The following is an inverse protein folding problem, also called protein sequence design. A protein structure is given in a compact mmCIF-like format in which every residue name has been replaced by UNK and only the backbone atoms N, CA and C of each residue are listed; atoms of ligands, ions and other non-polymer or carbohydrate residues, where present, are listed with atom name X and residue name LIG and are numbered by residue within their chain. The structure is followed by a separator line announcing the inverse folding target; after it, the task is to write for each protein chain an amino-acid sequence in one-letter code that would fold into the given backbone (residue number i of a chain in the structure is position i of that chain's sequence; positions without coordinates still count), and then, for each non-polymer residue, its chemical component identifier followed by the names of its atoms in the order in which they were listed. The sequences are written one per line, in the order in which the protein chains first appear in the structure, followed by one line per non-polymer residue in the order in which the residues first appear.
data_IF_449522512469
#
_entry.id   IF_449522512469
#
_cell.length_a   1.000
_cell.length_b   1.000
_cell.length_c   1.000
_cell.angle_alpha   90.00
_cell.angle_beta   90.00
_cell.angle_gamma   90.00
#
_symmetry.space_group_name_H-M   'P 1'
#
loop_
_entity.id
_entity.type
_entity.pdbx_description
1 polymer ?
#
# COMPACT_ATOMS: atom_id res chain seq x y z
N UNK A 1 -17.51 13.06 20.20
CA UNK A 1 -17.16 11.62 20.45
C UNK A 1 -17.57 10.80 21.29
N UNK A 2 -18.37 11.29 22.61
CA UNK A 2 -19.15 10.40 23.86
C UNK A 2 -19.86 9.27 22.92
N UNK A 3 -21.14 10.36 22.34
CA UNK A 3 -21.97 9.42 21.26
C UNK A 3 -21.49 8.30 20.82
N UNK A 4 -20.54 8.67 19.55
CA UNK A 4 -19.78 7.47 19.19
C UNK A 4 -19.17 6.60 19.95
N UNK A 5 -18.69 6.47 20.94
CA UNK A 5 -17.62 5.95 21.44
C UNK A 5 -18.66 4.89 22.41
N UNK A 6 -19.90 5.55 22.62
CA UNK A 6 -21.04 4.71 23.50
C UNK A 6 -21.68 3.94 22.26
N UNK A 7 -21.88 3.88 21.22
CA UNK A 7 -22.47 3.49 19.65
C UNK A 7 -21.07 2.09 19.91
N UNK A 8 -20.42 2.59 19.54
CA UNK A 8 -19.31 1.26 19.25
C UNK A 8 -19.00 0.51 20.18
N UNK A 9 -19.06 1.11 20.96
CA UNK A 9 -18.78 -0.30 22.60
C UNK A 9 -20.22 -1.30 22.72
N UNK A 10 -21.42 -0.40 22.21
CA UNK A 10 -22.90 -1.29 22.26
C UNK A 10 -22.70 -2.21 20.81
N UNK A 11 -22.25 -1.77 19.44
CA UNK A 11 -21.95 -2.59 18.35
C UNK A 11 -20.65 -3.88 19.26
N UNK A 12 -19.68 -3.25 19.29
CA UNK A 12 -18.77 -4.48 19.91
C UNK A 12 -19.10 -5.87 20.62
N UNK A 13 -20.29 -5.13 21.99
CA UNK A 13 -20.92 -6.55 23.07
C UNK A 13 -22.08 -7.17 22.17
N UNK A 14 -22.41 -6.92 20.79
CA UNK A 14 -23.28 -7.40 20.14
C UNK A 14 -22.83 -8.27 19.34
N UNK A 15 -21.60 -7.94 18.39
CA UNK A 15 -21.05 -8.74 17.66
C UNK A 15 -20.03 -9.65 18.65
N UNK A 16 -19.66 -9.70 20.03
CA UNK A 16 -18.89 -10.05 20.34
C UNK A 16 -20.04 -11.78 21.19
N UNK A 17 -20.93 -10.94 21.52
CA UNK A 17 -22.30 -12.27 21.79
C UNK A 17 -22.67 -13.10 20.53
N UNK A 18 -22.30 -12.65 19.54
CA UNK A 18 -22.84 -12.99 18.19
C UNK A 18 -21.55 -14.05 17.95
N UNK A 19 -20.68 -13.93 17.86
CA UNK A 19 -19.42 -14.90 17.70
C UNK A 19 -19.44 -15.84 18.95
N UNK A 20 -20.18 -16.04 20.23
CA UNK A 20 -20.31 -16.81 20.67
C UNK A 20 -20.89 -18.44 20.12
N UNK A 21 -21.66 -17.81 19.14
CA UNK A 21 -22.75 -18.67 18.67
C UNK A 21 -21.95 -19.42 17.85
N UNK A 22 -22.03 -21.00 17.98
CA UNK A 22 -21.34 -21.50 16.66
C UNK A 22 -21.73 -21.39 15.44
N UNK A 23 -20.72 -21.49 14.79
CA UNK A 23 -20.78 -20.92 13.00
C UNK A 23 -22.42 -21.86 12.57
N UNK A 24 -22.33 -22.56 12.60
CA UNK A 24 -23.68 -23.32 12.58
C UNK A 24 -24.93 -23.40 13.03
N UNK A 25 -25.05 -22.45 13.96
CA UNK A 25 -26.19 -22.25 14.83
C UNK A 25 -26.65 -20.93 14.42
N UNK A 26 -25.76 -20.01 13.83
CA UNK A 26 -26.04 -18.68 13.45
C UNK A 26 -27.15 -18.10 12.92
N UNK A 27 -28.20 -17.53 12.87
CA UNK A 27 -29.54 -17.51 12.14
C UNK A 27 -29.44 -15.73 11.54
N UNK A 28 -30.35 -15.77 10.02
CA UNK A 28 -29.95 -14.76 9.70
C UNK A 28 -30.82 -13.84 10.35
N UNK A 29 -31.56 -13.94 11.65
CA UNK A 29 -32.04 -12.84 12.45
C UNK A 29 -31.32 -12.39 13.30
N UNK A 30 -30.51 -12.88 13.74
CA UNK A 30 -29.30 -12.30 14.32
C UNK A 30 -28.17 -11.21 13.92
N UNK A 31 -28.39 -11.94 12.18
CA UNK A 31 -27.43 -11.17 11.55
C UNK A 31 -28.49 -9.21 11.57
N UNK A 32 -28.96 -9.68 11.18
CA UNK A 32 -30.10 -8.85 10.78
C UNK A 32 -29.96 -7.67 12.28
N UNK A 33 -30.25 -8.02 13.57
CA UNK A 33 -30.00 -7.14 14.50
C UNK A 33 -28.67 -6.63 14.18
N UNK A 34 -27.80 -7.17 13.84
CA UNK A 34 -25.92 -6.49 13.82
C UNK A 34 -25.93 -5.51 12.68
N UNK A 35 -26.61 -5.36 12.10
CA UNK A 35 -26.68 -4.63 10.92
C UNK A 35 -27.06 -3.50 10.80
N UNK A 36 -28.53 -3.67 11.75
CA UNK A 36 -29.51 -2.72 12.46
C UNK A 36 -28.46 -1.74 13.35
N UNK A 37 -28.00 -2.66 14.37
CA UNK A 37 -27.07 -1.37 15.23
C UNK A 37 -25.72 -1.44 14.39
N UNK A 38 -25.46 -1.44 13.22
CA UNK A 38 -24.65 -0.50 12.35
C UNK A 38 -25.60 0.55 11.42
N UNK A 39 -26.82 0.67 11.46
CA UNK A 39 -27.55 1.56 11.04
C UNK A 39 -27.79 1.20 9.61
N UNK A 40 -27.87 -0.22 8.64
CA UNK A 40 -27.65 -0.32 7.27
C UNK A 40 -29.44 -0.52 7.50
N UNK A 41 -30.00 0.55 6.68
CA UNK A 41 -30.95 0.89 6.16
C UNK A 41 -32.38 -0.44 5.82
N UNK A 42 -31.61 -0.79 5.53
CA UNK A 42 -32.43 -2.42 4.72
C UNK A 42 -31.66 -3.52 4.70
N UNK A 43 -31.72 -4.46 6.12
CA UNK A 43 -30.58 -4.96 6.53
C UNK A 43 -31.10 -6.32 5.97
N UNK A 44 -32.50 -6.86 5.74
CA UNK A 44 -33.38 -7.87 5.00
C UNK A 44 -32.48 -7.65 3.58
N UNK A 45 -32.95 -6.63 2.35
CA UNK A 45 -32.21 -6.48 0.95
C UNK A 45 -31.15 -6.97 1.38
N UNK A 46 -30.54 -6.54 2.33
CA UNK A 46 -28.65 -6.35 2.44
C UNK A 46 -27.86 -8.33 2.42
N UNK A 47 -28.61 -8.82 3.67
CA UNK A 47 -28.81 -10.63 3.66
C UNK A 47 -29.35 -11.36 2.34
N UNK A 48 -30.22 -10.31 1.54
CA UNK A 48 -30.80 -11.56 0.39
C UNK A 48 -29.96 -11.09 -1.13
N UNK A 49 -28.90 -10.66 -0.84
CA UNK A 49 -28.25 -10.12 -2.20
C UNK A 49 -27.84 -11.69 -3.19
N UNK A 50 -28.27 -11.62 -4.12
CA UNK A 50 -27.48 -12.60 -4.73
C UNK A 50 -26.12 -12.61 -4.91
N UNK A 51 -25.22 -13.18 -4.03
CA UNK A 51 -24.10 -13.06 -3.85
C UNK A 51 -23.70 -14.79 -3.46
N UNK A 52 -22.82 -15.52 -3.76
CA UNK A 52 -22.83 -17.16 -3.85
C UNK A 52 -21.72 -17.07 -1.67
N UNK A 53 -22.54 -17.07 -1.01
CA UNK A 53 -21.72 -17.74 0.00
C UNK A 53 -21.94 -16.28 1.02
N UNK A 54 -23.13 -15.15 0.78
CA UNK A 54 -23.15 -13.72 1.49
C UNK A 54 -22.61 -14.15 2.80
N UNK A 55 -24.04 -14.76 3.48
CA UNK A 55 -23.93 -15.18 4.51
C UNK A 55 -22.14 -15.15 5.65
N UNK A 56 -22.16 -15.88 5.00
CA UNK A 56 -20.39 -16.45 5.15
C UNK A 56 -20.15 -15.04 5.47
N UNK A 57 -20.04 -14.63 4.27
CA UNK A 57 -19.17 -13.18 3.80
C UNK A 57 -19.31 -12.22 5.07
N UNK A 58 -20.24 -11.77 5.25
CA UNK A 58 -21.16 -11.06 6.46
C UNK A 58 -20.27 -11.43 7.87
N UNK A 59 -20.61 -12.91 7.67
CA UNK A 59 -19.71 -13.52 9.27
C UNK A 59 -17.67 -12.60 9.10
N UNK A 60 -17.37 -13.20 8.05
CA UNK A 60 -16.46 -12.68 8.16
C UNK A 60 -15.42 -11.22 8.03
N UNK A 61 -16.82 -10.32 7.17
CA UNK A 61 -16.81 -9.22 7.74
C UNK A 61 -16.86 -8.68 8.85
N UNK A 62 -17.64 -9.33 9.53
CA UNK A 62 -17.92 -8.50 10.96
C UNK A 62 -16.80 -8.78 11.98
N UNK A 63 -16.38 -10.16 11.72
CA UNK A 63 -15.11 -10.82 12.89
C UNK A 63 -14.44 -9.67 13.11
N UNK A 64 -13.74 -9.89 14.26
CA UNK A 64 -13.17 -8.75 15.00
C UNK A 64 -11.53 -8.92 15.09
N UNK A 65 -11.48 -10.60 14.87
CA UNK A 65 -10.29 -11.08 15.21
C UNK A 65 -9.13 -11.21 13.50
N UNK A 66 -9.95 -10.95 12.92
CA UNK A 66 -9.41 -10.85 10.96
C UNK A 66 -9.10 -9.36 11.09
N UNK A 67 -8.50 -8.36 10.36
CA UNK A 67 -8.38 -7.45 9.60
C UNK A 67 -9.24 -7.01 8.21
N UNK A 68 -10.13 -8.23 7.79
CA UNK A 68 -10.55 -8.21 6.61
C UNK A 68 -11.40 -7.37 6.42
N UNK A 69 -11.65 -5.83 5.58
CA UNK A 69 -13.35 -5.11 5.19
C UNK A 69 -13.57 -5.55 3.88
N UNK A 70 -12.81 -6.65 3.27
CA UNK A 70 -13.16 -7.55 1.59
C UNK A 70 -12.86 -8.86 1.94
N UNK A 71 -14.16 -9.44 2.49
CA UNK A 71 -14.00 -11.07 3.15
C UNK A 71 -14.28 -11.83 1.76
N UNK A 72 -13.58 -11.81 0.76
CA UNK A 72 -13.22 -12.70 -0.53
C UNK A 72 -11.80 -12.52 -1.50
N UNK A 73 -11.66 -13.45 -1.52
CA UNK A 73 -10.32 -13.17 -2.71
C UNK A 73 -10.45 -12.20 -3.70
N UNK A 74 -9.33 -11.30 -3.67
CA UNK A 74 -9.03 -10.34 -5.13
C UNK A 74 -9.43 -10.82 -6.43
N UNK A 75 -9.10 -12.46 -6.21
CA UNK A 75 -9.20 -13.01 -7.62
C UNK A 75 -10.43 -14.07 -7.67
N UNK A 76 -11.19 -13.48 -7.14
CA UNK A 76 -12.80 -14.17 -7.09
C UNK A 76 -13.83 -13.71 -8.10
N UNK A 77 -14.27 -14.09 -8.95
CA UNK A 77 -15.28 -14.03 -9.90
C UNK A 77 -16.52 -12.61 -9.02
N UNK A 78 -16.58 -13.00 -8.11
CA UNK A 78 -17.78 -11.82 -7.15
C UNK A 78 -17.27 -10.74 -6.71
N UNK A 79 -16.03 -10.56 -6.36
CA UNK A 79 -15.37 -9.65 -5.56
C UNK A 79 -15.58 -8.19 -5.83
N UNK A 80 -16.11 -7.97 -7.31
CA UNK A 80 -16.69 -6.77 -7.53
C UNK A 80 -18.10 -6.75 -7.06
N UNK A 81 -18.94 -7.66 -6.96
CA UNK A 81 -20.24 -7.61 -6.25
C UNK A 81 -19.99 -7.26 -4.69
N UNK A 82 -19.23 -8.07 -3.69
CA UNK A 82 -19.07 -7.91 -2.26
C UNK A 82 -18.54 -6.43 -2.13
N UNK A 83 -18.03 -5.75 -2.88
CA UNK A 83 -17.11 -4.69 -2.59
C UNK A 83 -18.27 -3.67 -2.82
N UNK A 84 -19.21 -3.95 -4.16
CA UNK A 84 -20.05 -2.79 -3.85
C UNK A 84 -21.05 -3.30 -3.05
N UNK A 85 -21.43 -3.94 -2.61
CA UNK A 85 -22.57 -4.23 -1.43
C UNK A 85 -22.06 -3.67 0.04
N UNK A 86 -20.38 -4.15 0.28
CA UNK A 86 -19.93 -3.04 1.73
C UNK A 86 -20.13 -1.86 1.12
N UNK A 87 -19.28 -1.12 -0.02
CA UNK A 87 -19.82 0.48 -0.30
C UNK A 87 -20.71 1.04 -0.22
N UNK A 88 -21.79 -0.08 -0.10
CA UNK A 88 -23.21 0.84 -0.24
C UNK A 88 -24.14 1.00 1.24
N UNK A 89 -22.88 0.19 2.29
CA UNK A 89 -23.20 0.60 3.60
C UNK A 89 -22.92 1.90 4.48
N UNK A 90 -23.53 2.63 5.04
CA UNK A 90 -23.11 3.60 5.60
C UNK A 90 -21.84 3.92 5.92
N UNK A 91 -20.84 5.16 5.70
CA UNK A 91 -19.60 5.09 6.64
C UNK A 91 -19.44 4.90 7.98
N UNK A 92 -20.86 5.19 7.94
CA UNK A 92 -20.47 5.09 10.32
C UNK A 92 -20.55 3.39 10.18
N UNK A 93 -21.25 2.88 9.33
CA UNK A 93 -21.40 1.68 9.62
C UNK A 93 -19.58 0.73 9.37
N UNK A 94 -18.90 0.93 8.35
CA UNK A 94 -17.64 0.73 7.94
C UNK A 94 -16.57 0.88 9.13
N UNK A 95 -17.17 2.13 9.27
CA UNK A 95 -16.35 2.57 10.60
C UNK A 95 -16.55 1.98 11.50
N UNK A 96 -17.08 1.85 12.22
CA UNK A 96 -17.57 0.88 13.81
C UNK A 96 -17.18 -0.24 13.09
N UNK A 97 -17.55 -1.43 11.79
CA UNK A 97 -16.78 -2.18 11.71
C UNK A 97 -15.13 -2.48 12.31
N UNK A 98 -14.69 -1.79 11.27
CA UNK A 98 -12.88 -1.30 11.13
C UNK A 98 -12.47 -0.71 12.35
N UNK A 99 -13.48 -0.44 13.12
CA UNK A 99 -13.01 0.20 14.57
C UNK A 99 -12.88 -1.13 15.50
N UNK A 100 -13.88 -1.56 15.59
CA UNK A 100 -13.98 -2.77 16.63
C UNK A 100 -12.76 -3.91 16.19
N UNK A 101 -12.36 -4.00 15.32
CA UNK A 101 -11.23 -4.99 14.50
C UNK A 101 -10.04 -4.18 15.56
N UNK A 102 -9.44 -3.31 15.61
CA UNK A 102 -8.41 -2.63 15.59
C UNK A 102 -7.72 -3.25 16.92
N UNK A 103 -8.55 -3.35 18.30
CA UNK A 103 -8.10 -3.93 19.62
C UNK A 103 -7.79 -5.89 19.41
N UNK A 104 -8.42 -6.41 19.00
CA UNK A 104 -8.57 -8.04 18.74
C UNK A 104 -7.40 -8.27 18.00
N UNK A 105 -7.01 -7.65 16.80
CA UNK A 105 -6.09 -7.70 15.69
C UNK A 105 -4.62 -7.04 16.12
N UNK A 106 -4.76 -6.12 16.89
CA UNK A 106 -3.43 -5.40 17.50
C UNK A 106 -3.07 -4.44 16.63
N UNK A 107 -3.78 -3.78 15.39
CA UNK A 107 -3.37 -2.64 14.53
C UNK A 107 -4.00 -1.55 14.85
N UNK A 108 -4.14 -1.02 16.48
CA UNK A 108 -4.01 0.03 16.98
C UNK A 108 -3.00 0.72 17.25
N UNK A 109 -1.83 -0.60 17.90
CA UNK A 109 -0.51 -0.20 17.87
C UNK A 109 0.38 -0.06 16.68
N UNK A 110 -0.01 -1.20 16.00
CA UNK A 110 0.70 -0.84 14.58
C UNK A 110 0.19 0.65 13.75
N UNK A 111 -0.54 1.13 13.71
CA UNK A 111 -1.61 2.57 13.22
C UNK A 111 -0.61 3.87 13.94
N UNK A 112 -0.76 3.66 15.58
CA UNK A 112 0.48 4.63 16.00
C UNK A 112 1.21 4.67 16.06
N UNK A 113 2.26 3.47 15.85
CA UNK A 113 3.55 3.14 14.87
C UNK A 113 3.60 3.93 13.85
N UNK A 114 3.22 3.71 12.84
CA UNK A 114 2.69 4.49 11.73
C UNK A 114 2.85 5.86 11.90
N UNK A 115 1.99 6.20 12.53
CA UNK A 115 1.24 7.57 12.90
C UNK A 115 2.63 8.50 13.41
N UNK A 116 3.37 8.04 14.16
CA UNK A 116 4.65 8.51 14.80
C UNK A 116 5.95 8.63 13.99
N UNK A 117 5.85 7.58 13.19
CA UNK A 117 6.81 7.69 11.90
C UNK A 117 6.42 8.92 11.22
N UNK A 118 5.21 9.40 10.49
CA UNK A 118 4.79 10.08 9.78
C UNK A 118 4.86 11.33 10.22
N UNK A 119 4.08 11.65 11.67
CA UNK A 119 4.16 13.08 11.92
C UNK A 119 5.26 13.25 12.81
N UNK A 120 6.34 11.96 13.54
CA UNK A 120 7.49 12.71 14.31
C UNK A 120 7.17 12.83 15.60
N UNK A 121 5.88 12.87 15.81
CA UNK A 121 5.28 12.63 17.27
C UNK A 121 4.63 11.61 17.54
N UNK A 122 4.73 11.09 18.85
CA UNK A 122 4.93 10.30 19.76
C UNK A 122 2.57 10.13 19.73
N UNK A 123 1.98 9.81 18.92
CA UNK A 123 0.38 9.75 18.81
C UNK A 123 -0.07 8.93 20.19
N UNK A 124 -0.93 9.37 20.68
CA UNK A 124 -1.66 8.76 22.06
C UNK A 124 -2.51 8.19 21.31
N UNK A 125 -3.40 8.89 20.72
CA UNK A 125 -4.25 8.06 20.25
C UNK A 125 -4.61 8.57 19.00
N UNK A 126 -6.47 8.48 18.31
CA UNK A 126 -6.75 8.23 17.29
C UNK A 126 -8.09 8.20 17.07
N UNK A 127 -8.78 8.53 15.67
CA UNK A 127 -10.12 7.89 15.69
C UNK A 127 -10.08 8.11 14.23
N UNK A 128 -10.88 6.58 14.00
CA UNK A 128 -10.99 6.05 12.47
C UNK A 128 -12.63 7.37 11.92
N UNK A 129 -12.25 8.17 11.22
CA UNK A 129 -13.23 8.83 10.20
C UNK A 129 -14.19 8.41 9.25
N UNK A 130 -13.25 7.63 8.15
CA UNK A 130 -13.72 7.31 7.49
C UNK A 130 -13.03 5.82 6.81
N UNK A 131 -13.55 4.87 6.24
CA UNK A 131 -13.26 3.74 5.55
C UNK A 131 -13.68 3.70 4.42
N UNK A 132 -12.54 3.27 3.09
CA UNK A 132 -13.14 3.05 1.73
C UNK A 132 -12.31 1.61 1.06
N UNK A 133 -12.99 0.23 0.32
CA UNK A 133 -12.60 -0.39 -0.41
C UNK A 133 -11.88 0.11 -1.41
N UNK A 134 -10.89 0.20 -1.58
CA UNK A 134 -10.24 0.48 -3.05
C UNK A 134 -9.94 -0.60 -4.06
N UNK A 135 -10.07 -0.51 -4.92
CA UNK A 135 -9.50 -1.61 -6.53
C UNK A 135 -7.83 -1.16 -6.92
N UNK A 136 -7.58 -1.63 -5.74
CA UNK A 136 -5.82 -1.74 -6.31
C UNK A 136 -5.47 -3.45 -5.86
N UNK A 137 -4.54 -4.18 -6.88
CA UNK A 137 -4.83 -5.49 -6.31
C UNK A 137 -3.83 -5.79 -4.91
N UNK A 138 -3.25 -4.86 -4.43
CA UNK A 138 -1.65 -4.44 -3.53
C UNK A 138 -2.78 -3.45 -2.44
N UNK A 139 -3.60 -3.43 -2.28
CA UNK A 139 -4.39 -2.03 -0.89
C UNK A 139 -5.77 -2.63 -0.93
N UNK A 140 -6.11 -3.14 0.04
CA UNK A 140 -7.94 -3.59 0.10
C UNK A 140 -8.13 -3.01 0.97
N UNK A 141 -7.80 -1.98 1.72
CA UNK A 141 -8.67 -0.89 2.64
C UNK A 141 -7.81 0.51 2.76
N UNK A 142 -8.70 1.28 2.13
CA UNK A 142 -7.86 3.00 2.41
C UNK A 142 -8.75 3.51 3.93
N UNK A 143 -8.61 3.80 4.56
CA UNK A 143 -8.91 4.73 5.85
C UNK A 143 -8.34 5.88 6.22
N UNK A 144 -9.01 6.90 6.57
CA UNK A 144 -8.97 8.16 7.47
C UNK A 144 -8.48 8.15 8.91
N UNK A 145 -7.49 8.51 9.39
CA UNK A 145 -7.80 8.58 11.00
C UNK A 145 -7.52 10.33 11.10
N UNK A 146 -8.31 10.24 12.20
CA UNK A 146 -8.34 12.06 13.04
C UNK A 146 -6.83 11.36 13.93
N UNK A 147 -5.93 12.28 14.19
CA UNK A 147 -5.26 12.18 15.32
C UNK A 147 -5.69 13.15 16.54
N UNK A 148 -4.94 13.16 17.63
CA UNK A 148 -5.79 13.77 18.90
C UNK A 148 -5.56 15.54 18.24
N UNK A 149 -4.89 16.30 17.26
CA UNK A 149 -5.34 17.38 16.99
C UNK A 149 -6.06 17.70 15.99
N UNK A 150 -6.75 16.88 15.42
CA UNK A 150 -8.10 16.83 14.30
C UNK A 150 -7.56 16.84 13.10
N UNK A 151 -6.02 16.77 12.70
CA UNK A 151 -5.32 16.78 11.62
C UNK A 151 -5.97 14.75 11.01
N UNK A 152 -6.05 14.98 9.79
CA UNK A 152 -6.71 13.86 9.12
C UNK A 152 -5.52 13.18 8.14
N UNK A 153 -5.40 12.17 8.69
CA UNK A 153 -4.41 11.03 7.59
C UNK A 153 -4.68 9.91 6.90
N UNK A 154 -4.29 9.58 5.97
CA UNK A 154 -5.18 8.32 4.95
C UNK A 154 -4.25 7.46 5.06
N UNK A 155 -4.43 6.35 5.52
CA UNK A 155 -3.70 4.87 5.55
C UNK A 155 -4.40 4.19 5.18
N UNK A 156 -3.38 3.64 3.81
CA UNK A 156 -3.71 1.92 3.57
C UNK A 156 -3.15 0.73 4.41
N UNK A 157 -3.90 -0.03 4.49
CA UNK A 157 -4.37 -1.47 5.24
C UNK A 157 -4.13 -2.57 3.47
N UNK A 158 -2.41 -3.05 3.91
CA UNK A 158 -2.44 -4.65 2.68
C UNK A 158 -2.17 -5.56 3.20
N UNK A 159 -2.65 -6.68 2.97
CA UNK A 159 -2.38 -8.37 2.84
C UNK A 159 -2.05 -8.68 2.04
N UNK A 160 -1.71 -7.88 0.66
CA UNK A 160 -0.87 -8.14 -0.36
C UNK A 160 0.98 -8.23 -0.25
N UNK A 161 2.21 -9.23 -0.31
CA UNK A 161 3.42 -8.39 -0.81
C UNK A 161 4.40 -7.93 0.35
N UNK A 162 3.39 -7.99 1.74
CA UNK A 162 3.65 -7.11 2.78
C UNK A 162 5.05 -7.08 3.23
N UNK A 163 5.91 -8.52 3.26
CA UNK A 163 7.10 -8.48 3.90
C UNK A 163 8.06 -8.36 2.47
N UNK A 164 7.57 -7.86 1.42
CA UNK A 164 9.07 -7.49 -0.26
C UNK A 164 8.38 -5.96 0.52
N UNK A 165 7.32 -5.70 0.43
CA UNK A 165 7.99 -3.88 0.77
C UNK A 165 8.12 -3.26 2.04
N UNK A 166 7.70 -4.25 3.55
CA UNK A 166 8.22 -4.19 3.81
C UNK A 166 9.98 -4.13 4.17
N UNK A 167 10.51 -5.02 3.37
CA UNK A 167 11.95 -5.09 3.14
C UNK A 167 12.50 -3.43 2.35
N UNK A 168 11.60 -3.51 0.90
CA UNK A 168 12.40 -2.65 0.56
C UNK A 168 11.71 -1.40 1.13
N UNK A 169 10.54 -0.74 1.92
CA UNK A 169 10.60 0.24 2.37
C UNK A 169 11.76 0.81 3.26
N UNK A 170 12.84 0.12 3.93
CA UNK A 170 14.05 0.57 4.75
C UNK A 170 15.05 0.69 3.81
N UNK A 171 15.38 0.61 2.80
CA UNK A 171 16.17 1.00 1.83
C UNK A 171 16.67 1.99 1.37
N UNK A 172 15.68 2.95 0.75
CA UNK A 172 15.96 4.44 0.10
C UNK A 172 16.51 5.37 1.01
N UNK A 173 16.16 5.17 2.40
CA UNK A 173 16.62 5.91 3.68
C UNK A 173 18.45 6.01 3.77
N UNK A 174 18.77 5.01 3.62
CA UNK A 174 20.25 4.24 3.31
C UNK A 174 21.05 5.16 2.41
N UNK A 175 20.11 4.93 1.28
CA UNK A 175 20.83 5.81 -0.04
C UNK A 175 20.56 6.63 -0.42
N UNK A 176 19.90 7.79 0.94
CA UNK A 176 19.79 9.14 0.51
C UNK A 176 18.27 9.22 -0.84
N UNK A 177 17.61 8.29 -0.31
CA UNK A 177 16.16 8.31 -1.54
C UNK A 177 15.60 8.61 -0.26
N UNK A 178 13.94 9.12 -0.63
CA UNK A 178 12.88 9.49 0.02
C UNK A 178 12.16 8.06 -0.26
N UNK A 179 11.44 7.69 0.73
CA UNK A 179 10.51 6.39 1.18
C UNK A 179 9.27 7.08 1.82
N UNK A 180 8.06 6.48 1.82
CA UNK A 180 7.12 5.90 2.91
C UNK A 180 7.27 5.46 4.17
N UNK A 181 7.48 6.36 5.37
CA UNK A 181 6.97 4.79 5.99
C UNK A 181 6.16 3.90 5.84
N UNK A 182 6.22 2.83 6.17
CA UNK A 182 5.79 1.31 6.75
C UNK A 182 5.48 0.26 7.86
N UNK A 183 4.51 -0.02 8.10
CA UNK A 183 4.33 -0.52 9.34
C UNK A 183 4.01 -2.02 8.75
N UNK A 184 4.70 -3.27 8.89
CA UNK A 184 4.28 -4.49 8.69
C UNK A 184 4.02 -4.75 10.19
N UNK A 185 2.95 -5.65 10.49
CA UNK A 185 2.35 -6.00 11.78
C UNK A 185 1.44 -7.78 11.56
N UNK A 186 1.94 -8.85 12.18
CA UNK A 186 1.21 -9.64 12.20
C UNK A 186 0.25 -9.72 13.31
N UNK A 187 -1.36 -10.09 13.14
CA UNK A 187 -1.83 -10.28 13.74
C UNK A 187 -1.98 -11.50 14.47
N UNK A 188 -2.61 -11.84 16.14
CA UNK A 188 -2.91 -12.91 16.44
C UNK A 188 -2.74 -14.34 16.06
N UNK A 189 -4.00 -14.41 15.21
CA UNK A 189 -3.96 -15.10 13.92
C UNK A 189 -3.14 -15.51 13.04
N UNK A 190 -1.59 -14.93 13.06
CA UNK A 190 -1.30 -14.95 11.62
C UNK A 190 -1.52 -14.37 10.37
N UNK A 191 -2.48 -13.44 10.42
CA UNK A 191 -2.64 -12.35 9.45
C UNK A 191 -1.20 -11.66 9.13
N UNK A 192 -0.64 -11.16 7.49
CA UNK A 192 0.04 -10.38 7.67
C UNK A 192 -0.24 -9.20 7.04
N UNK A 193 0.07 -7.79 7.51
CA UNK A 193 -0.83 -6.75 7.19
C UNK A 193 0.62 -5.76 7.11
N UNK A 194 0.20 -4.92 5.98
CA UNK A 194 1.20 -3.68 5.87
C UNK A 194 0.16 -2.35 5.72
N UNK A 195 0.82 -1.72 6.98
CA UNK A 195 0.33 -0.47 7.10
C UNK A 195 1.43 0.62 6.17
N UNK A 196 0.46 1.63 5.28
CA UNK A 196 1.58 2.93 4.48
C UNK A 196 0.46 4.26 4.55
N UNK A 197 1.31 4.92 4.63
CA UNK A 197 0.41 6.65 4.38
C UNK A 197 -0.75 6.35 2.87
N UNK A 198 -0.98 6.76 2.43
CA UNK A 198 -1.51 6.93 1.29
C UNK A 198 -0.55 8.41 0.72
N UNK A 199 -0.20 7.83 -0.74
CA UNK A 199 0.74 8.98 -1.41
C UNK A 199 0.01 10.06 -1.68
N UNK A 200 0.80 11.31 -1.23
CA UNK A 200 1.11 12.67 -1.35
C UNK A 200 1.73 12.81 -2.52
N UNK A 201 0.58 14.11 -3.57
CA UNK A 201 1.63 14.01 -4.86
C UNK A 201 0.88 13.55 -5.90
N UNK A 202 1.19 14.05 -7.37
CA UNK A 202 0.84 13.72 -8.66
C UNK A 202 2.11 12.20 -9.08
N UNK A 203 0.66 11.28 -9.67
CA UNK A 203 0.63 9.93 -9.90
C UNK A 203 1.48 9.85 -11.41
N UNK A 204 2.74 10.13 -11.97
CA UNK A 204 3.31 10.89 -13.26
C UNK A 204 2.64 10.08 -14.15
N UNK A 205 2.66 8.46 -14.00
CA UNK A 205 1.70 8.06 -15.92
C UNK A 205 -0.04 7.87 -15.58
N UNK A 206 -0.02 7.97 -14.33
CA UNK A 206 -1.81 7.66 -14.25
C UNK A 206 -2.70 9.03 -13.72
N UNK A 207 -1.60 10.12 -12.94
CA UNK A 207 -2.97 11.44 -13.49
C UNK A 207 -2.54 12.29 -14.36
N UNK A 208 -4.14 12.43 -14.72
CA UNK A 208 -4.36 13.84 -15.72
C UNK A 208 -4.34 15.05 -15.76
N UNK A 209 -3.74 15.37 -14.36
CA UNK A 209 -2.82 16.38 -13.95
C UNK A 209 -1.60 16.87 -14.65
N UNK A 210 -0.87 15.86 -14.68
CA UNK A 210 0.40 15.67 -16.05
C UNK A 210 -0.09 15.82 -17.01
N UNK A 211 0.16 17.61 -17.07
CA UNK A 211 -0.27 17.90 -18.85
C UNK A 211 0.80 18.55 -19.28
N UNK A 212 1.10 18.46 -20.61
CA UNK A 212 2.30 18.74 -21.30
C UNK A 212 3.23 20.18 -20.95
N UNK A 213 2.16 21.25 -20.20
CA UNK A 213 3.52 22.62 -19.75
C UNK A 213 3.58 22.30 -18.44
N UNK A 214 3.04 21.28 -18.19
CA UNK A 214 3.62 20.88 -16.92
C UNK A 214 4.88 20.34 -16.66
N UNK A 215 5.09 19.04 -17.45
CA UNK A 215 5.89 17.96 -18.17
C UNK A 215 6.83 19.28 -18.15
N UNK A 216 6.63 19.80 -19.34
CA UNK A 216 7.89 21.15 -19.72
C UNK A 216 8.63 22.21 -18.54
N UNK A 217 8.10 22.33 -17.61
CA UNK A 217 8.59 22.99 -16.57
C UNK A 217 9.23 21.79 -15.37
N UNK A 218 8.84 20.86 -15.16
CA UNK A 218 9.10 20.37 -14.00
C UNK A 218 10.06 18.86 -14.06
N UNK A 219 10.13 18.84 -15.49
CA UNK A 219 10.67 17.16 -16.15
C UNK A 219 12.10 16.89 -15.07
N UNK A 220 12.76 17.70 -15.31
CA UNK A 220 14.07 17.77 -14.85
C UNK A 220 14.24 16.75 -13.50
N UNK A 221 13.73 17.40 -12.63
CA UNK A 221 13.36 16.38 -10.65
C UNK A 221 12.84 15.92 -11.15
N UNK A 222 11.85 15.59 -11.84
CA UNK A 222 10.69 13.93 -12.05
C UNK A 222 11.64 12.94 -12.96
N UNK A 223 12.46 13.39 -13.71
CA UNK A 223 13.52 12.37 -14.27
C UNK A 223 14.70 11.80 -13.35
N UNK A 224 15.54 13.10 -13.10
CA UNK A 224 16.26 12.55 -11.92
C UNK A 224 16.12 11.92 -11.22
N UNK A 225 15.13 11.92 -10.22
CA UNK A 225 14.27 11.35 -8.77
C UNK A 225 14.07 10.06 -9.26
N UNK A 226 13.42 9.45 -10.66
CA UNK A 226 12.89 8.70 -11.05
C UNK A 226 14.23 7.50 -11.61
N UNK A 227 15.08 8.20 -12.12
CA UNK A 227 16.64 7.76 -11.90
C UNK A 227 17.45 6.96 -11.27
N UNK A 228 17.30 7.94 -9.65
CA UNK A 228 17.66 7.67 -8.93
C UNK A 228 16.86 6.14 -7.93
N UNK A 229 15.69 5.92 -8.30
CA UNK A 229 14.88 5.15 -7.38
C UNK A 229 15.16 3.92 -8.35
N UNK A 230 15.22 4.04 -9.68
CA UNK A 230 15.14 2.83 -10.83
C UNK A 230 16.71 2.46 -10.62
N UNK A 231 17.72 2.79 -10.26
CA UNK A 231 19.11 2.27 -9.86
C UNK A 231 18.98 1.60 -8.63
N UNK A 232 18.44 1.81 -7.54
CA UNK A 232 17.92 0.81 -6.59
C UNK A 232 17.27 0.13 -7.10
N UNK A 233 16.35 0.28 -7.34
CA UNK A 233 15.11 -1.10 -8.12
C UNK A 233 15.93 -1.96 -8.41
N UNK A 234 16.82 -1.66 -9.51
CA UNK A 234 17.69 -2.70 -10.55
C UNK A 234 18.50 -3.43 -9.62
N UNK A 235 19.31 -2.64 -8.47
CA UNK A 235 20.22 -3.56 -7.71
C UNK A 235 19.59 -4.02 -6.91
N UNK A 236 18.64 -4.00 -6.07
CA UNK A 236 17.79 -5.05 -5.55
C UNK A 236 17.38 -6.02 -6.20
N UNK A 237 16.60 -5.53 -7.49
CA UNK A 237 15.74 -7.20 -8.59
C UNK A 237 13.71 -6.44 -7.58
N UNK A 238 13.67 -5.14 -8.18
CA UNK A 238 12.24 -4.37 -7.89
C UNK A 238 11.63 -4.72 -9.55
N UNK A 239 10.21 -5.75 -8.77
CA UNK A 239 9.74 -5.64 -10.06
C UNK A 239 8.28 -4.39 -10.04
N UNK A 240 8.22 -3.65 -10.91
CA UNK A 240 7.12 -2.55 -10.84
C UNK A 240 6.04 -2.57 -11.44
N UNK A 241 5.24 -2.20 -11.22
CA UNK A 241 3.81 -2.13 -12.10
C UNK A 241 3.86 -0.77 -12.66
N UNK A 242 3.06 -0.64 -13.56
CA UNK A 242 2.97 1.04 -14.55
C UNK A 242 2.26 1.63 -13.15
N UNK A 243 2.46 2.90 -13.45
CA UNK A 243 2.59 3.93 -12.10
C UNK A 243 2.87 3.88 -11.14
N UNK A 244 4.11 3.80 -11.06
CA UNK A 244 5.03 3.51 -9.81
C UNK A 244 5.59 4.32 -9.21
N UNK A 245 5.61 5.57 -9.94
CA UNK A 245 6.35 7.27 -9.10
C UNK A 245 5.32 7.83 -9.02
N UNK A 246 5.39 8.59 -7.93
CA UNK A 246 4.72 9.75 -7.27
C UNK A 246 5.47 10.84 -7.09
N UNK A 247 5.25 11.77 -7.99
CA UNK A 247 5.66 12.94 -7.40
C UNK A 247 5.40 13.92 -6.54
N UNK A 248 5.91 14.18 -4.99
CA UNK A 248 5.20 14.99 -4.18
C UNK A 248 5.87 16.18 -4.34
N UNK A 249 4.58 17.09 -3.26
CA UNK A 249 4.41 18.39 -3.29
C UNK A 249 6.42 19.12 -2.98
N UNK A 250 7.19 18.54 -2.28
CA UNK A 250 8.29 18.98 -2.17
C UNK A 250 9.68 18.60 -2.89
N UNK A 251 9.16 18.23 -4.22
CA UNK A 251 10.27 18.38 -5.53
C UNK A 251 10.77 16.96 -5.12
N UNK A 252 10.53 15.97 -4.41
CA UNK A 252 10.86 14.65 -4.48
C UNK A 252 9.77 13.44 -5.13
N UNK A 253 10.71 12.30 -5.44
CA UNK A 253 10.48 11.22 -6.45
C UNK A 253 10.12 10.22 -5.34
N UNK A 254 8.78 9.65 -5.00
CA UNK A 254 8.79 8.19 -4.22
C UNK A 254 8.52 7.18 -5.01
N UNK A 255 9.11 6.15 -4.96
CA UNK A 255 8.59 4.57 -5.76
C UNK A 255 7.70 4.08 -5.04
N UNK A 256 6.47 3.35 -5.41
CA UNK A 256 5.13 3.04 -4.75
C UNK A 256 4.84 1.91 -5.83
N UNK A 257 4.18 0.77 -4.67
CA UNK A 257 3.51 -0.18 -5.51
C UNK A 257 4.35 -1.48 -6.19
N UNK A 258 5.44 -1.58 -5.49
CA UNK A 258 6.14 -3.17 -6.23
C UNK A 258 5.68 -3.79 -6.01
N UNK A 259 5.61 -5.05 -7.25
CA UNK A 259 4.82 -6.19 -7.38
C UNK A 259 6.04 -7.24 -6.50
N UNK A 260 6.87 -7.00 -6.93
CA UNK A 260 7.99 -8.18 -6.42
C UNK A 260 9.58 -7.26 -5.83
N UNK A 261 10.08 -8.25 -5.18
CA UNK A 261 11.20 -7.76 -4.54
C UNK A 261 12.14 -9.28 -5.70
N UNK A 262 13.95 -8.70 -5.16
CA UNK A 262 14.57 -9.58 -5.45
C UNK A 262 14.59 -10.46 -6.80
N UNK A 263 13.80 -10.08 -8.06
CA UNK A 263 13.90 -10.46 -9.12
C UNK A 263 14.76 -10.09 -9.83
N UNK A 264 15.75 -10.73 -9.81
CA UNK A 264 17.29 -10.84 -10.20
C UNK A 264 17.62 -11.43 -11.25
N UNK A 265 16.81 -12.14 -12.25
CA UNK A 265 17.12 -12.97 -13.39
C UNK A 265 17.57 -11.72 -14.48
N UNK A 266 18.24 -12.46 -15.64
CA UNK A 266 18.72 -11.34 -16.83
C UNK A 266 17.74 -11.19 -17.73
N UNK A 267 17.16 -11.98 -17.57
CA UNK A 267 15.55 -11.83 -18.75
C UNK A 267 14.48 -10.92 -18.89
N UNK A 268 14.41 -10.63 -17.27
CA UNK A 268 13.39 -9.59 -16.47
C UNK A 268 12.85 -8.61 -17.28
N UNK A 269 11.61 -9.35 -18.39
CA UNK A 269 11.30 -7.82 -19.00
C UNK A 269 10.40 -6.70 -18.19
N UNK A 270 11.46 -5.20 -18.43
CA UNK A 270 10.62 -4.45 -17.34
C UNK A 270 9.20 -3.91 -18.34
N UNK A 271 8.26 -4.45 -17.66
CA UNK A 271 6.86 -4.19 -17.82
C UNK A 271 6.27 -2.90 -18.26
N UNK A 272 7.24 -1.76 -17.95
CA UNK A 272 6.96 -0.44 -18.25
C UNK A 272 7.53 0.26 -18.75
N UNK A 273 7.25 1.54 -19.35
CA UNK A 273 8.27 2.55 -20.14
C UNK A 273 8.49 3.67 -19.22
N UNK A 274 10.02 3.63 -19.76
CA UNK A 274 10.74 4.35 -19.24
C UNK A 274 10.75 5.84 -18.74
N UNK A 275 10.50 6.47 -18.16
CA UNK A 275 10.03 7.69 -18.00
C UNK A 275 10.56 9.03 -19.02
N UNK A 276 11.50 8.51 -19.28
CA UNK A 276 12.32 9.45 -20.56
C UNK A 276 11.64 9.36 -21.59
N UNK A 277 11.13 8.24 -21.91
CA UNK A 277 10.29 7.63 -22.95
C UNK A 277 8.61 8.04 -22.88
N UNK A 278 8.15 7.93 -21.70
CA UNK A 278 6.89 8.40 -21.50
C UNK A 278 6.49 9.70 -21.58
N UNK A 279 7.40 10.53 -21.03
CA UNK A 279 6.88 12.13 -20.93
C UNK A 279 7.44 12.76 -21.96
N UNK A 280 8.00 12.70 -22.87
CA UNK A 280 8.25 13.61 -24.48
C UNK A 280 6.70 12.66 -25.18
N UNK A 281 6.31 11.38 -25.04
CA UNK A 281 5.04 10.99 -25.85
C UNK A 281 4.26 11.93 -25.45
N UNK A 282 4.19 11.77 -23.89
CA UNK A 282 3.11 12.55 -23.73
C UNK A 282 2.97 14.15 -23.81
N UNK A 283 3.80 14.34 -24.05
CA UNK A 283 3.58 16.39 -24.42
C UNK A 283 4.09 16.52 -25.73
N UNK A 284 4.47 15.68 -26.60
CA UNK A 284 4.53 15.78 -27.93
C UNK A 284 3.96 15.04 -28.52
N UNK A 285 2.77 14.53 -28.88
CA UNK A 285 2.40 13.00 -29.19
C UNK A 285 2.16 13.10 -30.97
N UNK A 286 2.18 14.11 -31.42
CA UNK A 286 2.27 14.47 -33.01
C UNK A 286 3.23 15.08 -33.57
N UNK A 287 4.45 15.48 -32.83
CA UNK A 287 5.15 16.35 -32.90
C UNK A 287 6.58 15.58 -32.62
N UNK A 288 7.14 14.68 -33.86
CA UNK A 288 8.51 13.58 -33.41
C UNK A 288 9.80 14.64 -33.42
N UNK A 289 9.90 15.48 -33.86
CA UNK A 289 11.08 16.32 -33.89
C UNK A 289 11.23 16.47 -32.46
N UNK A 290 10.08 17.69 -31.80
CA UNK A 290 10.28 17.55 -30.28
C UNK A 290 10.67 16.55 -29.60
N UNK A 291 9.67 15.41 -29.72
CA UNK A 291 9.83 14.54 -28.85
C UNK A 291 11.05 14.43 -29.21
N UNK A 292 11.24 13.43 -29.90
CA UNK A 292 13.27 13.07 -29.71
C UNK A 292 14.10 14.16 -29.39
N UNK A 293 13.99 15.65 -29.77
CA UNK A 293 14.82 16.03 -28.86
C UNK A 293 14.69 16.18 -27.55
N UNK A 294 13.54 16.37 -26.87
CA UNK A 294 13.39 16.44 -25.67
C UNK A 294 13.19 14.72 -24.78
N UNK A 295 13.44 13.84 -25.24
CA UNK A 295 13.82 12.38 -25.22
C UNK A 295 15.41 12.33 -25.04
N UNK A 296 15.86 12.42 -25.74
CA UNK A 296 17.78 12.58 -25.92
C UNK A 296 17.99 13.70 -24.91
N UNK A 297 17.12 14.80 -24.41
CA UNK A 297 18.16 15.46 -23.40
C UNK A 297 17.14 14.85 -21.67
N UNK A 298 16.34 14.53 -21.57
CA UNK A 298 15.70 13.44 -20.48
C UNK A 298 16.37 12.25 -20.66
N UNK A 299 16.61 11.58 -21.46
CA UNK A 299 17.72 10.24 -21.53
C UNK A 299 18.78 10.87 -20.66
N UNK A 300 19.87 11.48 -20.92
CA UNK A 300 20.98 12.12 -21.21
C UNK A 300 20.87 12.75 -19.21
N UNK A 301 19.93 13.28 -18.80
CA UNK A 301 19.86 13.76 -17.46
C UNK A 301 19.98 12.13 -16.47
N UNK A 302 18.86 11.38 -17.02
CA UNK A 302 18.52 9.75 -16.17
C UNK A 302 19.58 9.13 -16.26
N UNK A 303 20.57 8.80 -17.08
CA UNK A 303 21.35 8.06 -17.22
C UNK A 303 23.22 8.55 -16.43
N UNK A 304 23.19 10.13 -16.29
CA UNK A 304 23.82 10.84 -14.91
C UNK A 304 23.66 10.41 -14.01
N UNK A 305 22.06 10.95 -13.55
CA UNK A 305 21.16 10.82 -12.24
C UNK A 305 21.55 9.11 -12.22
N UNK A 306 21.33 8.00 -12.36
CA UNK A 306 21.10 7.06 -11.93
C UNK A 306 22.56 6.24 -12.03
N UNK A 307 23.81 6.60 -13.08
CA UNK A 307 25.10 6.16 -12.50
C UNK A 307 25.93 6.84 -11.21
N UNK A 308 25.06 8.26 -10.94
CA UNK A 308 25.67 8.84 -10.03
C UNK A 308 24.99 7.66 -9.01
N UNK A 309 23.69 7.61 -8.63
CA UNK A 309 22.98 6.79 -7.41
C UNK A 309 23.55 5.48 -7.76
N UNK A 310 24.36 4.94 -8.01
CA UNK A 310 24.81 3.46 -8.67
C UNK A 310 25.75 3.94 -7.70
N UNK A 311 26.67 5.13 -7.54
CA UNK A 311 28.10 5.14 -6.65
C UNK A 311 27.58 5.24 -5.18
N UNK A 312 26.60 5.89 -5.05
CA UNK A 312 26.68 6.47 -3.88
C UNK A 312 25.89 4.66 -2.80
N UNK A 313 25.30 4.01 -4.11
CA UNK A 313 24.21 2.53 -3.19
C UNK A 313 25.70 2.36 -2.88
N UNK A 314 26.84 1.78 -3.65
CA UNK A 314 28.25 1.13 -4.06
C UNK A 314 28.73 1.72 -2.70
N UNK A 315 29.21 2.87 -2.39
CA UNK A 315 29.29 3.42 -1.11
C UNK A 315 28.50 3.03 -0.02
N UNK A 316 27.41 3.10 -0.15
CA UNK A 316 26.93 2.80 1.10
C UNK A 316 26.41 1.54 1.08
N UNK A 317 26.96 0.22 0.42
CA UNK A 317 26.77 -1.01 0.35
C UNK A 317 27.02 -1.65 1.66
N UNK A 318 27.79 -1.29 2.71
CA UNK A 318 27.43 -2.05 4.16
C UNK A 318 26.72 -1.94 4.69
N UNK A 319 25.94 -0.38 5.37
CA UNK A 319 24.70 -0.05 5.49
C UNK A 319 23.63 -1.05 5.09
N UNK A 320 23.47 -1.13 3.52
CA UNK A 320 22.43 -2.11 2.95
C UNK A 320 22.67 -3.28 2.72
N UNK A 321 23.88 -3.65 3.28
CA UNK A 321 24.63 -5.54 3.56
C UNK A 321 24.08 -5.21 4.78
N UNK A 322 24.00 -4.57 6.03
CA UNK A 322 23.70 -4.83 7.34
C UNK A 322 22.27 -4.84 7.33
N UNK A 323 21.43 -4.00 7.01
CA UNK A 323 19.84 -3.76 6.94
C UNK A 323 19.38 -5.14 5.95
N UNK A 324 20.01 -5.91 4.85
CA UNK A 324 19.21 -6.88 4.37
C UNK A 324 19.70 -8.38 5.34
N UNK A 325 20.74 -8.10 5.90
CA UNK A 325 21.48 -9.18 7.05
C UNK A 325 20.55 -9.19 8.31
N UNK A 326 19.83 -8.10 9.00
CA UNK A 326 18.59 -8.02 9.67
C UNK A 326 17.93 -8.67 9.31
N UNK A 327 17.22 -8.18 7.70
CA UNK A 327 15.75 -9.28 7.39
C UNK A 327 16.29 -10.14 6.60
N UNK A 328 17.36 -10.95 7.09
CA UNK A 328 17.51 -12.59 6.41
C UNK A 328 16.37 -13.18 6.61
N UNK A 329 15.31 -13.12 7.71
CA UNK A 329 14.73 -14.12 7.99
C UNK A 329 13.06 -13.80 7.30
N UNK A 330 13.27 -12.58 6.91
CA UNK A 330 11.83 -11.75 6.01
C UNK A 330 11.92 -11.75 4.58
N UNK A 331 13.33 -11.72 4.33
CA UNK A 331 14.03 -11.74 2.86
C UNK A 331 13.98 -13.49 2.80
N UNK A 332 14.02 -14.66 3.07
CA UNK A 332 13.63 -16.23 3.34
C UNK A 332 12.27 -16.71 3.35
N UNK A 333 11.65 -15.82 3.86
CA UNK A 333 10.58 -16.13 4.24
C UNK A 333 9.41 -15.73 3.01
N UNK A 334 9.93 -14.89 2.16
CA UNK A 334 9.34 -13.74 0.76
C UNK A 334 10.08 -14.32 -0.39
N UNK A 335 11.23 -14.64 -0.12
CA UNK A 335 11.56 -15.38 -2.05
C UNK A 335 11.42 -16.83 -2.06
N UNK A 336 11.87 -17.72 -0.80
CA UNK A 336 11.72 -19.12 -1.01
C UNK A 336 13.12 -19.53 -0.84
N UNK A 337 14.00 -18.46 -0.99
CA UNK A 337 15.28 -19.25 -1.43
C UNK A 337 16.00 -18.85 -0.37
N UNK A 338 17.65 -19.69 -0.21
CA UNK A 338 18.46 -19.04 0.48
C UNK A 338 19.13 -17.75 0.65
N UNK A 339 18.64 -16.99 1.39
CA UNK A 339 19.03 -15.49 1.74
C UNK A 339 20.61 -15.08 1.13
N UNK A 340 21.46 -16.15 1.17
CA UNK A 340 23.15 -15.86 0.69
C UNK A 340 23.17 -15.88 -0.41
N UNK A 341 22.36 -16.79 -1.56
CA UNK A 341 22.07 -16.49 -2.74
C UNK A 341 21.57 -15.28 -3.36
N UNK A 342 20.73 -14.57 -2.74
CA UNK A 342 19.86 -13.59 -3.16
C UNK A 342 20.76 -12.68 -2.75
N UNK A 343 21.44 -12.80 -1.62
CA UNK A 343 22.25 -11.42 -1.39
C UNK A 343 23.49 -11.32 -2.28
N UNK A 344 24.18 -12.46 -2.56
CA UNK A 344 25.50 -12.56 -3.35
C UNK A 344 24.95 -11.90 -4.85
N UNK A 345 23.24 -12.49 -5.42
CA UNK A 345 23.18 -11.93 -6.61
C UNK A 345 23.06 -10.27 -6.53
N UNK A 346 22.22 -9.77 -5.20
CA UNK A 346 22.17 -8.35 -5.41
C UNK A 346 23.80 -7.71 -5.48
N UNK A 347 24.40 -8.19 -4.40
CA UNK A 347 26.20 -7.73 -4.55
C UNK A 347 26.72 -7.72 -5.68
N UNK A 348 26.52 -8.89 -6.52
CA UNK A 348 27.03 -8.68 -8.04
C UNK A 348 26.54 -7.64 -8.60
N UNK A 349 25.17 -7.57 -8.73
CA UNK A 349 24.56 -6.53 -9.79
C UNK A 349 25.37 -5.03 -9.04
N UNK A 350 25.25 -4.83 -7.94
CA UNK A 350 25.87 -3.53 -7.15
C UNK A 350 26.92 -3.42 -7.68
N UNK A 351 28.13 -4.29 -7.98
CA UNK A 351 29.49 -3.74 -8.14
C UNK A 351 29.58 -4.25 -9.47
N UNK A 352 28.53 -4.88 -10.44
CA UNK A 352 28.89 -5.21 -12.04
C UNK A 352 28.69 -4.26 -12.85
N UNK A 353 27.61 -3.09 -12.16
CA UNK A 353 27.31 -1.78 -12.92
C UNK A 353 28.38 -0.04 -12.58
N UNK A 354 30.06 -0.66 -12.29
CA UNK A 354 30.70 0.18 -11.89
C UNK A 354 31.51 0.48 -13.49
#
# INVERSE_FOLDING_TARGET
MQSVQADLVKYERAVSRYFQIPASERKTRDREKILQLLGVENPQEFLTMHIPLWELKIDELLDPTTTDMLPISISHSYVNWVRGAIRLMPVTARVKIFSSKLKATGLLKAILSLLAKMTGDGQKEFVVTDVQLVEKVHKDTLFTVSDGERREHRVYLSRFGCLGEYIHSGLPGLVGLPALPVVYHVTPQGEEVLLKPKEEGLNIYLDEAVRPSRVLRDWGWWVEGAARQDALGDCIGTALRYGHYVATPDKKIVMIDNIELFHLDETDVRIFEPIYDFLPKKTHPDDARKRDSLRTAMRREYEEAYRDQIRVIAHQWGEVERYLLEMRRHARAYSGEPFEGVLSRIKARVFAKR
#
